data_IF_409202561981
#
_entry.id   IF_409202561981
#
_cell.length_a   1.000
_cell.length_b   1.000
_cell.length_c   1.000
_cell.angle_alpha   90.00
_cell.angle_beta   90.00
_cell.angle_gamma   90.00
#
_symmetry.space_group_name_H-M   'P 1'
#
loop_
_entity.id
_entity.type
_entity.pdbx_description
1 polymer ?
#
# COMPACT_ATOMS: atom_id res chain seq x y z
N UNK A 1 -2.91 7.02 -6.50
CA UNK A 1 -4.22 7.41 -6.75
C UNK A 1 -4.41 8.83 -6.33
N UNK A 2 -4.72 10.11 -6.63
CA UNK A 2 -4.77 11.02 -5.74
C UNK A 2 -5.67 11.00 -4.73
N UNK A 3 -5.85 12.25 -4.28
CA UNK A 3 -6.75 12.66 -3.23
C UNK A 3 -7.90 12.66 -3.93
N UNK A 4 -8.11 13.65 -5.03
CA UNK A 4 -9.29 13.84 -6.03
C UNK A 4 -9.94 12.80 -6.42
N UNK A 5 -9.01 11.67 -7.16
CA UNK A 5 -9.58 10.15 -7.63
C UNK A 5 -10.37 9.54 -6.74
N UNK A 6 -9.99 9.33 -5.18
CA UNK A 6 -10.50 9.38 -4.20
C UNK A 6 -11.42 9.62 -3.66
N UNK A 7 -11.96 10.89 -3.48
CA UNK A 7 -13.15 11.92 -3.82
C UNK A 7 -14.20 11.56 -4.24
N UNK A 8 -13.94 11.04 -5.71
CA UNK A 8 -14.62 11.02 -6.99
C UNK A 8 -15.40 9.56 -7.14
N UNK A 9 -14.44 8.59 -6.55
CA UNK A 9 -15.36 7.04 -6.68
C UNK A 9 -16.09 7.33 -5.42
N UNK A 10 -15.65 7.77 -4.00
CA UNK A 10 -16.89 7.90 -3.05
C UNK A 10 -18.36 8.55 -3.52
N UNK A 11 -17.94 9.83 -4.03
CA UNK A 11 -19.25 10.46 -4.96
C UNK A 11 -20.00 9.47 -5.77
N UNK A 12 -19.38 8.59 -7.00
CA UNK A 12 -20.26 7.97 -7.94
C UNK A 12 -20.66 6.48 -7.17
N UNK A 13 -20.06 6.19 -5.74
CA UNK A 13 -20.82 5.35 -4.30
C UNK A 13 -22.27 5.79 -3.50
N UNK A 14 -22.53 7.31 -4.03
CA UNK A 14 -23.39 7.67 -3.10
C UNK A 14 -22.96 8.17 -1.50
N UNK A 15 -21.72 8.37 -1.36
CA UNK A 15 -21.02 8.59 -0.15
C UNK A 15 -21.24 10.26 0.01
N UNK A 16 -21.87 10.68 1.23
CA UNK A 16 -21.66 11.91 1.89
C UNK A 16 -20.78 12.73 1.94
N UNK A 17 -20.38 13.84 2.35
CA UNK A 17 -19.24 14.43 2.64
C UNK A 17 -18.48 13.95 3.75
N UNK A 18 -19.02 13.30 4.66
CA UNK A 18 -18.47 12.89 5.92
C UNK A 18 -17.77 11.66 6.17
N UNK A 19 -18.41 10.73 5.16
CA UNK A 19 -17.64 9.44 5.04
C UNK A 19 -16.69 9.77 3.56
N UNK A 20 -17.05 10.62 2.71
CA UNK A 20 -16.00 10.55 1.81
C UNK A 20 -15.15 11.35 2.60
N UNK A 21 -14.77 12.43 3.37
CA UNK A 21 -13.73 12.37 4.23
C UNK A 21 -13.56 11.76 5.54
N UNK A 22 -13.64 10.56 5.66
CA UNK A 22 -13.15 9.35 6.90
C UNK A 22 -12.61 8.70 5.14
N UNK A 23 -12.60 8.42 4.30
CA UNK A 23 -11.41 8.10 3.47
C UNK A 23 -10.37 8.31 3.30
N UNK A 24 -10.51 10.45 3.03
CA UNK A 24 -9.98 11.50 2.79
C UNK A 24 -8.74 10.96 3.65
N UNK A 25 -9.24 11.22 5.17
CA UNK A 25 -7.97 11.01 6.30
C UNK A 25 -7.58 10.14 6.14
N UNK A 26 -8.09 8.51 5.47
CA UNK A 26 -7.19 7.40 5.75
C UNK A 26 -6.08 7.67 4.60
N UNK A 27 -6.08 8.19 3.58
CA UNK A 27 -4.81 8.68 3.01
C UNK A 27 -4.20 9.55 2.92
N UNK A 28 -4.60 10.58 3.29
CA UNK A 28 -4.05 12.00 3.17
C UNK A 28 -3.48 11.81 4.53
N UNK A 29 -3.43 10.73 5.08
CA UNK A 29 -1.91 10.89 6.09
C UNK A 29 -0.51 10.93 5.61
N UNK A 30 -0.54 10.53 4.67
CA UNK A 30 0.68 10.27 3.78
C UNK A 30 1.08 11.46 3.19
N UNK A 31 0.55 12.91 3.25
CA UNK A 31 0.43 14.07 3.11
C UNK A 31 1.16 15.35 3.78
N UNK A 32 0.56 15.00 4.89
CA UNK A 32 1.34 15.62 6.45
C UNK A 32 2.36 15.98 6.18
N UNK A 33 2.51 17.69 6.92
CA UNK A 33 3.64 18.16 7.08
C UNK A 33 4.08 19.07 7.89
N UNK A 34 5.32 19.05 8.79
CA UNK A 34 5.24 19.61 10.37
C UNK A 34 4.90 21.51 10.06
N UNK A 35 4.85 21.81 8.54
CA UNK A 35 4.37 23.74 9.09
C UNK A 35 3.57 23.71 7.83
N UNK A 36 2.49 22.72 7.59
CA UNK A 36 1.39 22.65 7.15
C UNK A 36 0.36 22.41 7.84
N UNK A 37 -0.51 23.40 7.97
CA UNK A 37 -1.47 23.27 9.19
C UNK A 37 -2.72 22.55 8.84
N UNK A 38 -3.21 22.58 7.49
CA UNK A 38 -4.13 22.56 6.79
C UNK A 38 -4.29 21.61 5.56
N UNK A 39 -4.65 20.45 5.31
CA UNK A 39 -4.99 19.25 4.08
C UNK A 39 -5.80 19.97 3.38
N UNK A 40 -5.54 21.42 2.33
CA UNK A 40 -6.55 21.94 1.62
C UNK A 40 -6.25 21.01 0.02
N UNK A 41 -7.99 20.84 -0.03
CA UNK A 41 -8.26 19.65 -1.84
C UNK A 41 -9.27 21.25 -2.46
N UNK A 42 -8.31 21.40 -3.86
CA UNK A 42 -9.07 21.38 -4.45
C UNK A 42 -10.38 21.03 -5.48
N UNK A 43 -11.89 21.18 -5.29
CA UNK A 43 -12.76 20.54 -5.90
C UNK A 43 -13.07 21.58 -7.40
N UNK A 44 -13.21 20.20 -8.18
CA UNK A 44 -13.44 21.02 -9.09
C UNK A 44 -14.98 21.24 -9.39
N UNK A 45 -15.74 21.32 -8.68
CA UNK A 45 -17.49 20.92 -8.95
C UNK A 45 -18.08 21.49 -7.96
N UNK A 46 -18.75 22.50 -8.11
CA UNK A 46 -19.79 23.36 -7.07
C UNK A 46 -21.00 22.18 -6.58
N UNK A 47 -21.26 21.19 -7.88
CA UNK A 47 -21.84 20.18 -7.02
C UNK A 47 -21.67 19.08 -5.94
N UNK A 48 -20.24 18.71 -6.16
CA UNK A 48 -18.99 17.78 -5.28
C UNK A 48 -18.77 19.36 -4.27
N UNK A 49 -18.52 20.45 -4.05
CA UNK A 49 -18.06 21.30 -3.05
C UNK A 49 -19.44 21.11 -2.27
N UNK A 50 -20.37 21.32 -2.65
CA UNK A 50 -22.02 21.26 -1.65
C UNK A 50 -21.86 19.70 -1.14
N UNK A 51 -21.33 18.93 -1.82
CA UNK A 51 -21.62 17.66 -1.10
C UNK A 51 -20.93 17.58 0.30
N UNK A 52 -19.84 18.10 -0.01
CA UNK A 52 -18.90 17.96 0.95
C UNK A 52 -19.27 19.41 2.13
N UNK A 53 -20.19 20.30 2.01
CA UNK A 53 -20.46 21.03 2.81
C UNK A 53 -21.64 20.89 3.28
N UNK A 54 -22.60 20.27 3.34
CA UNK A 54 -24.38 19.86 3.68
C UNK A 54 -23.22 18.79 5.28
N UNK A 55 -22.61 18.25 5.40
CA UNK A 55 -22.14 17.45 6.05
C UNK A 55 -20.44 17.67 6.77
N UNK A 56 -20.34 19.36 6.65
CA UNK A 56 -19.24 19.48 7.13
C UNK A 56 -19.02 20.28 8.61
N UNK A 57 -18.30 20.23 9.54
CA UNK A 57 -18.10 21.31 10.80
C UNK A 57 -18.31 22.42 10.87
N UNK A 58 -18.23 23.39 9.31
CA UNK A 58 -18.24 24.69 9.40
C UNK A 58 -18.16 24.86 7.57
N UNK A 59 -19.08 25.98 7.39
CA UNK A 59 -19.29 26.54 5.85
C UNK A 59 -18.76 27.72 5.77
N UNK A 60 -17.79 28.44 5.04
CA UNK A 60 -17.50 29.85 5.23
C UNK A 60 -16.95 30.30 3.85
N UNK A 61 -16.82 31.75 3.70
CA UNK A 61 -15.66 32.05 2.41
C UNK A 61 -14.98 32.68 3.13
N UNK A 62 -13.60 32.19 2.95
CA UNK A 62 -12.38 33.30 3.59
C UNK A 62 -11.89 33.82 2.29
N UNK A 63 -11.42 34.97 1.93
CA UNK A 63 -10.77 35.71 1.64
C UNK A 63 -9.58 36.56 1.80
N UNK A 64 -8.90 36.09 1.01
CA UNK A 64 -7.21 36.44 1.12
C UNK A 64 -6.70 36.89 -0.48
N UNK A 65 -6.27 38.14 -0.14
CA UNK A 65 -5.29 38.14 -1.37
C UNK A 65 -6.15 38.89 -2.44
N UNK A 66 -7.80 39.05 -1.97
CA UNK A 66 -8.68 39.41 -3.46
C UNK A 66 -9.28 38.08 -4.36
N UNK A 67 -8.78 37.03 -3.12
CA UNK A 67 -9.35 35.37 -3.59
C UNK A 67 -10.22 35.02 -2.89
N UNK A 68 -11.42 34.23 -3.34
CA UNK A 68 -12.61 34.25 -2.56
C UNK A 68 -12.50 32.55 -2.75
N UNK A 69 -12.38 31.71 -1.44
CA UNK A 69 -11.96 30.47 -1.00
C UNK A 69 -13.62 30.31 -0.53
N UNK A 70 -14.22 29.49 -1.27
CA UNK A 70 -15.67 28.60 -0.58
C UNK A 70 -15.10 27.01 0.18
N UNK A 71 -15.32 27.10 1.53
CA UNK A 71 -15.00 25.94 1.84
C UNK A 71 -15.89 25.33 2.98
N UNK A 72 -15.80 24.09 2.74
CA UNK A 72 -16.29 23.08 3.69
C UNK A 72 -14.81 22.74 4.57
N UNK A 73 -14.85 22.99 5.37
CA UNK A 73 -14.23 22.73 6.75
C UNK A 73 -14.20 21.74 7.66
N UNK A 74 -13.70 20.56 7.87
CA UNK A 74 -13.53 19.27 9.00
C UNK A 74 -12.38 19.29 10.01
N UNK A 75 -13.05 19.36 10.84
CA UNK A 75 -11.82 20.05 11.94
C UNK A 75 -11.10 18.87 12.61
N UNK A 76 -10.04 18.95 12.92
CA UNK A 76 -8.71 18.35 13.19
C UNK A 76 -9.60 16.88 14.17
N UNK A 77 -9.11 15.82 13.82
CA UNK A 77 -9.62 14.51 14.87
C UNK A 77 -8.00 13.89 15.73
N UNK A 78 -8.60 13.12 16.36
CA UNK A 78 -7.31 12.40 17.29
C UNK A 78 -6.36 11.38 16.48
N UNK A 79 -7.09 10.92 15.46
CA UNK A 79 -6.17 9.73 14.82
C UNK A 79 -5.99 10.72 13.02
N UNK A 80 -6.39 12.28 12.77
CA UNK A 80 -5.67 13.24 11.96
C UNK A 80 -5.34 14.72 12.37
N UNK A 81 -4.54 14.75 12.60
CA UNK A 81 -3.98 16.50 13.36
C UNK A 81 -4.19 17.32 12.66
N UNK A 82 -4.47 17.61 11.19
CA UNK A 82 -4.90 18.32 10.31
C UNK A 82 -6.39 19.04 10.17
N UNK A 83 -6.77 19.90 10.31
CA UNK A 83 -8.29 20.30 9.46
C UNK A 83 -7.84 19.97 8.09
N UNK A 84 -8.99 19.46 7.18
CA UNK A 84 -8.94 18.84 5.61
C UNK A 84 -10.22 20.27 5.67
N UNK A 85 -9.74 21.20 4.34
CA UNK A 85 -10.60 21.98 3.27
C UNK A 85 -10.54 21.86 2.49
N UNK A 86 -11.89 21.46 2.05
CA UNK A 86 -12.52 21.08 0.52
C UNK A 86 -12.73 22.60 -0.14
N UNK A 87 -12.47 22.75 -0.71
CA UNK A 87 -12.36 24.15 -1.53
C UNK A 87 -12.96 24.43 -3.15
N UNK A 88 -13.85 25.43 -3.36
CA UNK A 88 -13.74 26.12 -4.44
C UNK A 88 -12.84 27.25 -4.36
N UNK A 89 -12.06 28.20 -5.38
CA UNK A 89 -11.36 29.77 -5.48
C UNK A 89 -12.19 30.57 -6.58
N UNK A 90 -12.65 31.67 -6.48
CA UNK A 90 -12.85 33.10 -7.41
C UNK A 90 -12.67 33.80 -7.58
N UNK A 91 -11.88 34.63 -8.07
CA UNK A 91 -11.27 35.99 -8.02
C UNK A 91 -12.29 37.27 -8.66
N UNK A 92 -12.94 36.53 -9.39
CA UNK A 92 -14.09 37.82 -10.23
C UNK A 92 -15.72 37.63 -9.58
N UNK A 93 -16.22 38.90 -9.03
CA UNK A 93 -17.33 38.86 -8.23
C UNK A 93 -18.48 38.07 -9.20
N UNK A 94 -18.47 38.28 -10.22
CA UNK A 94 -19.43 37.29 -10.89
C UNK A 94 -19.76 35.91 -10.66
N UNK A 95 -18.41 35.41 -10.41
CA UNK A 95 -18.22 33.81 -10.47
C UNK A 95 -18.59 33.67 -8.74
N UNK A 96 -18.43 34.62 -8.16
CA UNK A 96 -18.32 34.50 -6.62
C UNK A 96 -19.89 34.76 -6.35
N UNK A 97 -20.31 35.57 -6.83
CA UNK A 97 -22.25 35.72 -6.82
C UNK A 97 -22.64 34.24 -7.17
N UNK A 98 -22.31 33.78 -8.55
CA UNK A 98 -22.93 32.52 -8.82
C UNK A 98 -22.81 31.23 -8.39
N UNK A 99 -21.60 31.25 -7.48
CA UNK A 99 -20.79 30.07 -6.54
C UNK A 99 -21.76 30.64 -5.41
N UNK A 100 -21.79 31.87 -4.43
CA UNK A 100 -22.59 32.09 -3.44
C UNK A 100 -24.34 31.60 -3.77
N UNK A 101 -24.68 32.25 -4.31
CA UNK A 101 -26.35 31.96 -4.84
C UNK A 101 -26.75 30.64 -4.82
N UNK A 102 -25.71 29.81 -6.04
CA UNK A 102 -25.74 28.00 -5.94
C UNK A 102 -25.76 27.24 -4.39
N UNK A 103 -24.82 27.78 -3.50
CA UNK A 103 -24.67 26.93 -2.37
C UNK A 103 -25.98 27.93 -0.98
N UNK A 104 -26.34 28.96 -1.07
CA UNK A 104 -27.61 29.33 -0.62
C UNK A 104 -28.87 28.83 -1.38
N UNK A 105 -29.25 28.75 -2.43
CA UNK A 105 -30.35 27.70 -3.16
C UNK A 105 -30.20 26.36 -2.74
N UNK A 106 -29.15 25.63 -2.14
CA UNK A 106 -29.29 24.49 -1.72
C UNK A 106 -29.05 24.38 -0.44
N UNK A 107 -29.00 25.25 0.40
CA UNK A 107 -29.34 25.33 2.29
C UNK A 107 -28.04 25.72 2.41
N UNK A 108 -26.98 26.06 2.11
CA UNK A 108 -25.66 25.89 2.70
C UNK A 108 -25.26 27.57 2.65
N UNK A 109 -25.32 28.39 3.92
CA UNK A 109 -25.04 29.22 4.60
C UNK A 109 -23.52 29.98 4.22
N UNK A 110 -22.83 30.54 4.24
CA UNK A 110 -21.42 30.66 3.89
C UNK A 110 -20.95 32.06 4.39
N UNK A 111 -20.74 31.98 6.11
CA UNK A 111 -20.37 33.43 6.52
C UNK A 111 -18.85 33.41 6.10
N UNK A 112 -18.79 34.72 5.95
CA UNK A 112 -17.54 35.17 5.52
C UNK A 112 -16.59 35.59 6.65
N UNK A 113 -15.07 34.75 6.41
CA UNK A 113 -14.22 34.89 7.58
C UNK A 113 -12.82 35.65 7.34
N UNK A 114 -12.47 36.16 8.08
CA UNK A 114 -10.77 36.90 7.59
C UNK A 114 -9.55 36.39 8.85
N UNK A 115 -8.89 36.07 8.11
CA UNK A 115 -7.25 35.72 8.86
C UNK A 115 -7.37 35.58 10.66
N UNK A 116 -7.95 36.85 11.20
CA UNK A 116 -8.42 36.79 12.76
C UNK A 116 -9.46 35.50 13.34
N UNK A 117 -10.31 35.04 12.13
CA UNK A 117 -11.36 34.39 12.50
C UNK A 117 -10.79 32.79 12.16
N UNK A 118 -9.70 32.66 10.93
CA UNK A 118 -8.91 31.53 10.45
C UNK A 118 -8.43 30.97 11.27
N UNK A 119 -7.12 31.86 11.45
CA UNK A 119 -6.41 31.21 12.15
C UNK A 119 -6.93 30.41 13.86
N UNK A 120 -7.48 30.51 14.39
CA UNK A 120 -7.83 29.94 15.88
C UNK A 120 -8.82 28.87 14.94
N UNK A 121 -9.54 28.60 14.00
CA UNK A 121 -10.47 27.58 13.34
C UNK A 121 -9.69 26.60 12.86
N UNK A 122 -8.75 26.78 12.15
CA UNK A 122 -7.74 25.94 12.01
C UNK A 122 -6.71 25.57 13.17
N UNK A 123 -6.79 25.98 14.48
CA UNK A 123 -5.57 25.90 15.26
C UNK A 123 -4.12 25.81 14.80
N UNK A 124 -3.41 27.05 14.10
CA UNK A 124 -2.26 26.26 13.56
C UNK A 124 -1.03 26.98 14.22
N UNK A 125 -1.19 27.86 15.37
CA UNK A 125 -0.33 27.95 16.89
C UNK A 125 -0.07 26.44 17.55
N UNK A 126 -1.14 25.52 17.53
CA UNK A 126 -1.25 24.14 18.14
C UNK A 126 -0.77 23.24 17.17
N UNK A 127 -0.80 23.56 15.48
CA UNK A 127 -0.96 22.12 14.91
C UNK A 127 0.68 21.76 15.23
N UNK A 128 2.22 22.05 15.56
CA UNK A 128 3.39 21.52 15.33
C UNK A 128 3.03 19.97 16.83
N UNK A 129 2.66 20.36 17.63
CA UNK A 129 2.40 19.94 18.59
C UNK A 129 1.53 18.70 18.69
N UNK A 130 0.18 19.32 17.83
CA UNK A 130 -0.30 17.78 17.25
C UNK A 130 0.07 17.05 16.07
N UNK A 131 1.03 17.65 15.68
CA UNK A 131 1.54 16.77 14.31
C UNK A 131 2.71 15.83 15.14
N UNK A 132 3.51 16.63 15.82
CA UNK A 132 4.56 15.69 16.52
C UNK A 132 4.04 14.63 17.59
N UNK A 133 2.88 14.97 18.14
CA UNK A 133 2.21 13.93 19.22
C UNK A 133 1.40 12.77 17.78
N UNK A 134 0.73 13.03 17.21
CA UNK A 134 0.34 12.34 16.21
C UNK A 134 1.42 11.17 15.69
N UNK A 135 2.53 11.80 15.20
CA UNK A 135 3.45 11.30 13.70
C UNK A 135 4.18 10.25 14.51
N UNK A 136 4.54 10.90 15.89
CA UNK A 136 5.13 9.49 16.86
C UNK A 136 4.32 8.26 17.38
N UNK A 137 2.71 8.37 17.22
CA UNK A 137 2.20 7.38 17.19
C UNK A 137 2.08 6.85 16.00
N UNK A 138 2.02 7.59 14.86
CA UNK A 138 1.61 7.00 13.27
C UNK A 138 3.25 6.06 13.32
N UNK A 139 4.61 6.47 13.06
CA UNK A 139 5.68 5.86 12.97
C UNK A 139 5.81 4.67 13.71
N UNK A 140 5.40 4.62 15.35
CA UNK A 140 5.32 3.40 15.94
C UNK A 140 4.14 2.65 14.97
N UNK A 141 2.73 2.94 15.00
CA UNK A 141 1.94 1.81 14.36
C UNK A 141 2.45 1.35 12.60
N UNK A 142 3.31 2.23 12.10
CA UNK A 142 3.64 1.37 10.52
C UNK A 142 4.88 1.27 10.22
N UNK A 143 5.66 0.96 11.83
CA UNK A 143 7.30 0.52 12.10
C UNK A 143 7.05 -0.82 10.94
N UNK A 144 5.78 -1.82 11.62
CA UNK A 144 6.42 -3.10 10.79
C UNK A 144 5.34 -3.07 9.26
N UNK A 145 4.52 -2.45 8.92
CA UNK A 145 4.21 -1.96 7.46
C UNK A 145 5.20 -1.59 6.92
N UNK A 146 6.67 -0.72 6.99
CA UNK A 146 7.43 0.22 6.48
C UNK A 146 8.52 -1.21 6.16
N UNK A 147 8.97 -1.84 7.57
CA UNK A 147 9.97 -3.02 6.90
C UNK A 147 9.48 -3.82 6.54
N UNK A 148 8.14 -4.37 6.28
CA UNK A 148 7.82 -5.27 5.40
C UNK A 148 8.02 -4.63 4.07
N UNK A 149 7.35 -3.79 3.83
CA UNK A 149 7.30 -2.77 2.15
C UNK A 149 8.74 -2.71 2.24
N UNK A 150 9.82 -2.21 2.67
CA UNK A 150 10.95 -2.19 2.34
C UNK A 150 11.63 -3.43 1.75
N UNK A 151 11.59 -4.57 2.79
CA UNK A 151 11.72 -6.02 2.44
C UNK A 151 10.98 -6.68 1.01
N UNK A 152 9.67 -6.26 0.85
CA UNK A 152 9.00 -6.57 -0.69
C UNK A 152 9.72 -5.53 -1.87
N UNK A 153 10.04 -4.29 -1.26
CA UNK A 153 10.66 -3.52 -2.59
C UNK A 153 11.95 -4.30 -2.82
N UNK A 154 12.72 -4.66 -2.18
CA UNK A 154 13.85 -5.25 -2.24
C UNK A 154 13.98 -6.26 -3.23
N UNK A 155 12.86 -7.46 -2.33
CA UNK A 155 13.06 -8.69 -2.69
C UNK A 155 11.69 -9.39 -4.06
N UNK A 156 10.78 -8.24 -4.58
CA UNK A 156 10.08 -8.32 -5.42
C UNK A 156 9.43 -7.52 -5.89
N UNK A 157 8.31 -7.33 -6.86
CA UNK A 157 7.62 -6.77 -8.23
C UNK A 157 6.81 -5.16 -7.77
N UNK A 158 6.65 -5.31 -6.04
CA UNK A 158 6.41 -4.08 -5.20
C UNK A 158 7.72 -3.25 -5.39
N UNK A 159 6.51 -1.93 -6.05
CA UNK A 159 7.73 -0.45 -5.77
C UNK A 159 7.22 0.40 -4.93
N UNK A 160 5.98 0.30 -4.31
CA UNK A 160 5.12 1.50 -3.71
C UNK A 160 4.25 0.49 -2.67
N UNK A 161 4.04 1.88 -1.75
CA UNK A 161 3.17 0.97 -0.85
C UNK A 161 2.27 1.75 -0.39
N UNK A 162 0.68 1.99 0.45
CA UNK A 162 -0.05 2.59 0.98
C UNK A 162 0.09 2.00 2.31
N UNK A 163 -0.38 2.85 3.15
CA UNK A 163 -0.69 2.60 4.89
C UNK A 163 -1.98 3.52 4.88
N UNK A 164 -2.70 2.69 5.04
CA UNK A 164 -4.12 3.22 5.41
C UNK A 164 -4.14 3.47 6.88
N UNK A 165 -3.92 3.86 7.66
CA UNK A 165 -3.56 4.23 9.54
C UNK A 165 -5.23 4.45 9.94
N UNK A 166 -5.33 3.81 11.09
CA UNK A 166 -6.66 4.35 11.97
C UNK A 166 -5.78 4.27 12.90
N UNK A 167 -4.31 5.01 12.95
CA UNK A 167 -3.42 5.33 14.33
C UNK A 167 -3.97 4.54 15.49
N UNK A 168 -3.58 2.78 15.73
CA UNK A 168 -3.81 2.29 16.39
C UNK A 168 -5.25 1.70 16.75
N UNK A 169 -6.10 2.11 16.51
CA UNK A 169 -7.22 1.50 16.10
C UNK A 169 -7.58 0.60 14.94
N UNK A 170 -8.84 0.07 14.75
CA UNK A 170 -8.94 -1.15 13.77
C UNK A 170 -9.49 -0.06 12.55
N UNK A 171 -9.35 -0.04 11.52
CA UNK A 171 -10.33 0.64 10.47
C UNK A 171 -12.07 0.79 10.22
N UNK A 172 -12.44 -0.32 10.89
CA UNK A 172 -13.69 -0.98 10.99
C UNK A 172 -14.56 -0.56 11.79
N UNK A 173 -14.18 -0.89 13.57
CA UNK A 173 -14.82 -0.58 14.77
C UNK A 173 -14.44 0.81 15.05
N UNK A 174 -12.78 1.15 15.24
CA UNK A 174 -12.30 2.16 15.90
C UNK A 174 -11.00 0.78 17.50
N UNK A 175 -11.38 0.04 17.45
CA UNK A 175 -10.57 -0.50 19.14
C UNK A 175 -9.31 -0.55 18.41
N UNK A 176 -8.27 -0.58 20.40
CA UNK A 176 -7.09 -0.45 19.72
C UNK A 176 -7.10 -1.65 19.40
N UNK A 177 -5.72 -1.49 18.26
CA UNK A 177 -5.04 -3.16 17.44
C UNK A 177 -3.65 -2.74 17.18
N UNK A 178 -2.63 -3.87 17.43
CA UNK A 178 -0.97 -3.65 16.76
C UNK A 178 -1.42 -4.67 15.55
N UNK A 179 -2.25 -5.28 15.30
CA UNK A 179 -2.53 -6.22 13.89
C UNK A 179 -2.58 -5.75 12.86
N UNK A 180 -1.72 -6.02 11.51
CA UNK A 180 -1.08 -5.55 10.13
C UNK A 180 -1.82 -6.56 9.64
N UNK A 181 -2.86 -5.51 8.39
CA UNK A 181 -3.39 -6.62 7.09
C UNK A 181 -3.05 -6.27 5.82
N UNK A 182 -2.72 -7.09 4.98
CA UNK A 182 -2.14 -6.47 4.17
C UNK A 182 -2.31 -7.09 3.02
N UNK A 183 -2.54 -6.41 1.71
CA UNK A 183 -2.99 -7.08 0.57
C UNK A 183 -2.29 -6.23 -0.91
N UNK A 184 -1.64 -7.30 -1.97
CA UNK A 184 -0.95 -6.24 -2.57
C UNK A 184 -0.94 -6.72 -4.43
N UNK A 185 -1.19 -5.95 -4.99
CA UNK A 185 -2.08 -5.95 -6.64
C UNK A 185 -1.03 -5.85 -7.66
N UNK A 186 -0.60 -6.48 -8.22
CA UNK A 186 0.54 -6.76 -8.97
C UNK A 186 0.21 -6.53 -10.47
N UNK A 187 0.55 -5.35 -11.15
CA UNK A 187 0.37 -5.20 -12.64
C UNK A 187 1.70 -5.06 -13.38
N UNK A 188 1.98 -3.83 -13.71
CA UNK A 188 3.02 -3.85 -14.10
C UNK A 188 4.10 -3.50 -13.00
N UNK A 189 3.71 -2.69 -12.35
CA UNK A 189 4.64 -3.00 -10.83
C UNK A 189 3.30 -2.91 -10.09
N UNK A 190 4.16 -3.47 -8.73
CA UNK A 190 3.09 -3.54 -7.66
C UNK A 190 2.91 -2.74 -6.36
N UNK A 191 1.95 -2.65 -6.08
CA UNK A 191 1.19 -1.41 -4.60
C UNK A 191 0.96 -2.25 -3.78
N UNK A 192 1.54 -2.62 -3.14
CA UNK A 192 1.04 -3.09 -1.34
C UNK A 192 0.24 -1.95 -0.48
N UNK A 193 -0.58 -2.43 -0.06
CA UNK A 193 -1.96 -1.92 0.63
C UNK A 193 -1.58 -2.72 1.99
N UNK A 194 -1.32 -1.97 3.09
CA UNK A 194 -1.78 -2.37 4.48
C UNK A 194 -2.95 -1.30 5.40
N UNK A 195 -3.22 -1.93 6.06
CA UNK A 195 -4.51 -1.32 7.15
C UNK A 195 -4.30 -1.93 8.50
N UNK A 196 -4.79 -1.26 9.65
CA UNK A 196 -5.54 -2.16 10.51
C UNK A 196 -6.05 -2.95 11.29
N UNK A 197 -6.59 -3.74 10.94
CA UNK A 197 -7.58 -4.32 11.58
C UNK A 197 -7.50 -5.15 13.08
N UNK A 198 -8.95 -5.74 14.15
CA UNK A 198 -8.81 -6.10 14.72
C UNK A 198 -8.80 -7.42 14.45
N UNK A 199 -8.67 -8.58 15.27
CA UNK A 199 -8.76 -10.25 15.00
C UNK A 199 -9.88 -10.64 14.90
N UNK A 200 -11.06 -9.87 15.34
CA UNK A 200 -12.79 -10.16 14.76
C UNK A 200 -12.65 -9.78 13.40
N UNK A 201 -11.90 -8.58 12.99
CA UNK A 201 -12.58 -8.32 11.32
C UNK A 201 -11.11 -8.84 11.01
N UNK A 202 -10.60 -9.31 11.05
CA UNK A 202 -9.21 -10.05 10.17
C UNK A 202 -9.64 -11.42 9.96
N UNK A 203 -10.59 -12.21 10.67
CA UNK A 203 -11.38 -12.91 10.98
C UNK A 203 -12.50 -13.09 9.54
N UNK A 204 -13.33 -12.08 9.82
CA UNK A 204 -13.97 -11.85 8.97
C UNK A 204 -13.65 -11.37 7.47
N UNK A 205 -12.50 -10.76 7.83
CA UNK A 205 -11.84 -10.58 6.03
C UNK A 205 -11.26 -11.74 5.34
N UNK A 206 -10.90 -12.79 6.23
CA UNK A 206 -10.42 -13.96 5.59
C UNK A 206 -11.52 -14.93 5.02
N UNK A 207 -12.89 -14.96 5.54
CA UNK A 207 -14.14 -14.84 4.70
C UNK A 207 -14.56 -14.36 3.12
N UNK A 208 -13.69 -13.76 2.98
CA UNK A 208 -14.23 -12.77 1.62
C UNK A 208 -12.51 -13.23 0.90
N UNK A 209 -13.06 -12.83 -0.55
CA UNK A 209 -12.37 -13.15 -1.77
C UNK A 209 -10.72 -12.57 -1.17
N UNK A 210 -11.39 -11.38 -0.98
CA UNK A 210 -9.91 -10.56 -0.55
C UNK A 210 -9.93 -9.39 -0.07
N UNK A 211 -8.82 -8.99 0.80
CA UNK A 211 -8.80 -8.35 1.89
C UNK A 211 -9.60 -6.77 1.08
N UNK A 212 -9.30 -6.51 0.06
CA UNK A 212 -10.12 -5.23 -0.55
C UNK A 212 -11.53 -5.38 -0.99
N UNK A 213 -12.04 -6.52 -0.93
CA UNK A 213 -13.59 -6.73 -1.22
C UNK A 213 -14.00 -6.24 -0.09
N UNK A 214 -13.05 -7.37 1.03
CA UNK A 214 -13.86 -6.99 2.63
C UNK A 214 -14.08 -5.55 2.92
N UNK A 215 -12.99 -4.62 2.83
CA UNK A 215 -12.88 -3.08 2.79
C UNK A 215 -14.14 -2.61 1.86
N UNK A 216 -13.83 -2.93 0.60
CA UNK A 216 -15.43 -2.47 -0.37
C UNK A 216 -16.64 -2.87 0.29
N UNK A 217 -16.68 -3.38 1.07
CA UNK A 217 -18.03 -4.27 1.69
C UNK A 217 -18.55 -3.39 2.59
N UNK A 218 -17.63 -3.38 3.75
CA UNK A 218 -17.86 -3.23 5.00
C UNK A 218 -17.62 -1.43 5.12
N UNK A 219 -17.07 -1.00 4.35
CA UNK A 219 -16.91 0.75 3.64
C UNK A 219 -17.89 1.18 3.16
N UNK A 220 -18.67 0.15 2.29
CA UNK A 220 -19.66 0.68 1.22
C UNK A 220 -18.72 1.61 0.22
N UNK A 221 -17.53 1.19 0.08
CA UNK A 221 -16.72 2.29 -1.24
C UNK A 221 -16.26 1.43 -2.20
N UNK A 222 -16.44 1.16 -3.88
CA UNK A 222 -16.08 0.62 -4.46
C UNK A 222 -14.26 -0.04 -4.29
N UNK A 223 -13.83 -1.29 -4.84
CA UNK A 223 -12.32 -1.28 -4.88
C UNK A 223 -12.20 -0.79 -5.89
N UNK A 224 -11.81 0.85 -5.48
CA UNK A 224 -10.79 1.81 -6.49
C UNK A 224 -10.19 1.27 -7.76
N UNK A 225 -9.49 -0.04 -7.49
CA UNK A 225 -8.50 -0.27 -9.07
C UNK A 225 -9.15 -1.52 -9.52
N UNK A 226 -9.75 -2.21 -8.37
CA UNK A 226 -9.64 -3.77 -8.82
C UNK A 226 -11.15 -4.34 -9.94
N UNK A 227 -11.35 -3.61 -10.66
CA UNK A 227 -12.17 -3.64 -11.85
C UNK A 227 -11.19 -4.20 -12.60
N UNK A 228 -11.52 -6.10 -12.90
CA UNK A 228 -10.89 -6.90 -13.74
C UNK A 228 -10.06 -7.60 -12.88
N UNK A 229 -9.47 -7.41 -11.71
CA UNK A 229 -8.67 -8.11 -11.10
C UNK A 229 -8.69 -9.40 -10.30
N UNK A 230 -7.69 -10.19 -10.65
CA UNK A 230 -8.08 -11.29 -10.44
C UNK A 230 -7.49 -12.21 -9.11
N UNK A 231 -7.70 -13.29 -8.05
CA UNK A 231 -7.29 -13.25 -7.29
C UNK A 231 -6.15 -14.31 -8.24
N UNK A 232 -5.15 -14.76 -7.66
CA UNK A 232 -3.57 -15.64 -7.94
C UNK A 232 -4.25 -16.86 -7.16
N UNK A 233 -4.50 -17.84 -8.27
CA UNK A 233 -4.87 -19.18 -7.18
C UNK A 233 -3.70 -20.01 -7.94
N UNK A 234 -2.65 -20.67 -7.89
CA UNK A 234 -1.88 -21.20 -8.22
C UNK A 234 -2.55 -22.77 -9.22
N UNK A 235 -2.18 -22.92 -9.87
CA UNK A 235 -2.45 -23.49 -11.50
C UNK A 235 -2.26 -23.74 -12.96
N UNK A 236 -2.81 -23.77 -14.07
CA UNK A 236 -1.95 -23.89 -15.34
C UNK A 236 -1.59 -22.74 -15.28
N UNK A 237 -2.52 -21.57 -15.47
CA UNK A 237 -2.22 -20.01 -15.97
C UNK A 237 -0.56 -19.63 -14.91
N UNK A 238 -0.72 -20.18 -13.92
CA UNK A 238 0.48 -19.80 -12.88
C UNK A 238 1.87 -20.03 -12.97
N UNK A 239 1.54 -21.46 -13.81
CA UNK A 239 2.62 -22.31 -14.06
C UNK A 239 3.15 -21.48 -15.63
N UNK A 240 2.13 -21.17 -16.34
CA UNK A 240 2.03 -20.68 -17.71
C UNK A 240 2.95 -19.37 -17.61
N UNK A 241 2.51 -18.61 -17.02
CA UNK A 241 3.34 -16.94 -16.39
C UNK A 241 4.40 -17.05 -15.49
N UNK A 242 4.73 -18.04 -15.15
CA UNK A 242 6.39 -18.35 -14.34
C UNK A 242 6.86 -18.87 -15.76
N UNK A 243 6.50 -19.84 -16.32
CA UNK A 243 7.33 -20.54 -17.28
C UNK A 243 7.89 -19.08 -18.34
N UNK A 244 7.08 -18.08 -18.98
CA UNK A 244 7.46 -16.62 -19.61
C UNK A 244 8.24 -16.28 -18.64
N UNK A 245 8.12 -15.87 -17.56
CA UNK A 245 8.85 -14.99 -16.73
C UNK A 245 10.11 -15.23 -16.31
N UNK A 246 10.10 -17.17 -16.23
CA UNK A 246 11.71 -17.93 -16.06
C UNK A 246 12.38 -17.12 -17.21
N UNK A 247 11.74 -17.73 -18.22
CA UNK A 247 12.54 -17.49 -20.08
C UNK A 247 12.84 -16.31 -20.19
N UNK A 248 12.01 -15.28 -19.97
CA UNK A 248 12.21 -13.87 -20.27
C UNK A 248 13.27 -12.91 -19.53
N UNK A 249 13.10 -13.35 -18.44
CA UNK A 249 13.54 -12.56 -17.07
C UNK A 249 15.21 -13.04 -16.39
N UNK A 250 14.48 -14.43 -16.36
CA UNK A 250 16.16 -14.88 -15.49
C UNK A 250 17.16 -15.76 -17.04
N UNK A 251 16.36 -15.67 -18.04
CA UNK A 251 17.18 -16.55 -19.42
C UNK A 251 17.53 -17.66 -19.37
N UNK A 252 16.53 -18.00 -18.73
CA UNK A 252 16.31 -19.97 -18.67
C UNK A 252 15.88 -21.04 -19.44
N UNK A 253 16.42 -22.01 -19.67
CA UNK A 253 15.54 -22.82 -20.70
C UNK A 253 14.60 -23.57 -19.68
N UNK A 254 13.61 -23.79 -20.16
CA UNK A 254 12.72 -24.76 -19.40
C UNK A 254 13.00 -26.29 -19.28
N UNK A 255 13.67 -27.21 -18.40
CA UNK A 255 13.72 -29.03 -18.60
C UNK A 255 12.97 -29.02 -18.13
N UNK A 256 11.75 -29.32 -17.17
CA UNK A 256 11.29 -30.12 -16.56
C UNK A 256 9.23 -29.38 -16.03
N UNK A 257 8.66 -29.66 -16.38
CA UNK A 257 7.80 -29.22 -15.89
C UNK A 257 6.87 -30.62 -14.87
N UNK A 258 6.40 -30.54 -13.65
CA UNK A 258 5.86 -31.69 -12.84
C UNK A 258 4.95 -31.18 -11.91
N UNK A 259 3.64 -31.03 -11.88
CA UNK A 259 2.74 -30.64 -11.47
C UNK A 259 2.53 -28.91 -11.24
N UNK A 260 2.95 -28.36 -10.06
CA UNK A 260 3.11 -27.30 -9.65
C UNK A 260 4.62 -26.62 -9.81
N UNK A 261 5.48 -27.55 -10.28
CA UNK A 261 7.02 -27.95 -10.07
C UNK A 261 7.66 -27.31 -11.42
N UNK A 262 8.53 -26.36 -11.43
CA UNK A 262 9.05 -25.92 -12.47
C UNK A 262 10.35 -25.90 -12.21
N UNK A 263 11.10 -26.64 -13.19
CA UNK A 263 13.05 -26.99 -13.58
C UNK A 263 13.31 -26.13 -14.54
N UNK A 264 14.02 -24.91 -14.70
CA UNK A 264 14.82 -24.43 -15.64
C UNK A 264 16.44 -24.57 -15.39
N UNK A 265 16.62 -23.85 -16.27
CA UNK A 265 18.30 -24.29 -16.25
C UNK A 265 18.45 -22.67 -17.04
N UNK A 266 19.83 -22.47 -16.50
CA UNK A 266 20.67 -20.96 -16.68
C UNK A 266 21.08 -21.49 -18.14
N UNK A 267 22.17 -20.68 -18.50
CA UNK A 267 23.02 -20.84 -19.81
C UNK A 267 24.17 -21.13 -19.14
N UNK A 268 24.53 -20.79 -17.34
CA UNK A 268 25.62 -21.07 -17.08
C UNK A 268 25.57 -22.46 -16.34
N UNK A 269 24.87 -23.20 -16.56
CA UNK A 269 23.99 -24.80 -15.79
C UNK A 269 23.64 -24.65 -14.42
N UNK A 270 23.51 -23.75 -13.96
CA UNK A 270 22.64 -23.50 -12.67
C UNK A 270 20.67 -24.17 -12.79
N UNK A 271 20.39 -24.43 -12.00
CA UNK A 271 18.75 -24.85 -12.03
C UNK A 271 18.53 -23.80 -11.31
N UNK A 272 16.98 -23.72 -11.78
CA UNK A 272 16.06 -22.49 -10.43
C UNK A 272 14.85 -23.71 -10.49
N UNK A 273 14.59 -24.37 -9.84
CA UNK A 273 13.35 -25.12 -9.47
C UNK A 273 12.63 -24.02 -8.65
N UNK A 274 11.01 -24.16 -9.20
CA UNK A 274 10.27 -23.36 -8.25
C UNK A 274 8.76 -24.31 -8.23
N UNK A 275 8.71 -24.34 -6.88
CA UNK A 275 7.52 -25.45 -6.33
C UNK A 275 6.36 -24.03 -6.02
N UNK A 276 5.12 -24.65 -6.50
CA UNK A 276 3.94 -23.25 -6.26
C UNK A 276 2.97 -24.02 -5.86
N UNK A 277 2.56 -24.73 -4.99
CA UNK A 277 1.74 -25.78 -4.38
C UNK A 277 0.32 -24.64 -3.92
N UNK A 278 0.35 -23.82 -3.23
CA UNK A 278 0.25 -22.50 -2.50
C UNK A 278 0.54 -21.21 -2.42
N UNK A 279 0.35 -19.85 -2.30
CA UNK A 279 0.34 -19.03 -1.84
C UNK A 279 1.36 -18.61 -0.83
N UNK A 280 0.54 -19.79 0.49
CA UNK A 280 1.27 -19.97 1.37
C UNK A 280 2.14 -21.62 2.18
N UNK A 281 2.72 -21.83 0.50
CA UNK A 281 3.13 -23.67 0.38
C UNK A 281 4.37 -23.75 -0.91
N UNK A 282 4.75 -23.19 -0.76
CA UNK A 282 5.95 -22.94 -2.04
C UNK A 282 7.74 -22.79 -1.39
N UNK A 283 8.50 -23.24 -2.52
CA UNK A 283 9.87 -23.00 -2.50
C UNK A 283 10.50 -22.23 -4.10
N UNK A 284 11.84 -22.08 -3.62
CA UNK A 284 12.22 -21.55 -4.54
C UNK A 284 13.61 -22.03 -3.97
N UNK A 285 14.56 -23.48 -4.87
CA UNK A 285 15.76 -23.68 -5.07
C UNK A 285 16.44 -23.55 -6.03
N UNK A 286 17.73 -23.23 -5.33
CA UNK A 286 19.05 -22.92 -6.38
C UNK A 286 19.54 -23.80 -6.48
N UNK A 287 20.42 -24.61 -7.73
CA UNK A 287 21.52 -25.40 -7.41
C UNK A 287 22.59 -25.32 -8.52
N UNK A 288 23.49 -25.59 -7.92
CA UNK A 288 24.74 -25.54 -8.62
C UNK A 288 24.83 -26.59 -9.87
N UNK A 289 25.57 -25.90 -11.08
CA UNK A 289 25.95 -27.09 -12.25
C UNK A 289 26.30 -28.58 -12.05
N UNK A 290 26.36 -29.10 -10.61
CA UNK A 290 26.74 -30.05 -9.87
C UNK A 290 25.11 -31.07 -9.73
N UNK A 291 24.00 -30.45 -9.60
CA UNK A 291 23.26 -31.06 -9.13
C UNK A 291 22.82 -30.06 -7.51
N UNK A 292 23.74 -30.04 -7.10
CA UNK A 292 24.06 -29.47 -5.92
C UNK A 292 22.87 -28.45 -5.05
N UNK A 293 22.38 -28.75 -3.78
CA UNK A 293 21.60 -27.71 -3.60
C UNK A 293 22.34 -26.92 -3.10
N UNK A 294 21.71 -24.73 -3.10
CA UNK A 294 23.31 -24.18 -2.44
C UNK A 294 22.55 -23.25 -2.04
N UNK A 295 20.97 -23.03 -2.20
CA UNK A 295 20.16 -21.62 -1.65
C UNK A 295 18.39 -21.57 -2.04
N UNK A 296 17.72 -21.36 -0.80
CA UNK A 296 16.28 -21.77 -1.15
C UNK A 296 15.65 -20.67 -0.45
N UNK A 297 14.53 -20.35 -1.14
CA UNK A 297 13.48 -19.54 -0.13
C UNK A 297 12.52 -20.65 0.24
N UNK A 298 11.88 -19.97 1.65
CA UNK A 298 10.64 -21.64 1.53
C UNK A 298 9.40 -20.42 2.18
N UNK A 299 8.45 -21.15 2.27
CA UNK A 299 7.26 -20.83 3.24
C UNK A 299 6.74 -21.37 4.37
N UNK A 300 8.03 -22.37 5.09
CA UNK A 300 7.94 -23.67 5.74
C UNK A 300 8.08 -22.70 6.77
N UNK A 301 6.62 -23.10 8.27
CA UNK A 301 7.13 -22.28 9.49
C UNK A 301 7.91 -22.80 10.29
N UNK A 302 9.34 -22.95 10.65
CA UNK A 302 10.49 -23.58 11.53
C UNK A 302 11.46 -22.73 11.32
N UNK A 303 11.44 -21.58 11.33
CA UNK A 303 12.28 -20.28 11.34
C UNK A 303 11.55 -19.63 12.29
N UNK A 304 12.16 -19.06 13.47
CA UNK A 304 11.99 -17.85 13.68
C UNK A 304 12.45 -16.38 13.02
N UNK A 305 12.03 -15.79 12.16
CA UNK A 305 12.47 -14.49 11.44
C UNK A 305 11.10 -13.26 11.65
N UNK A 306 11.89 -12.42 11.61
CA UNK A 306 11.27 -11.15 11.75
C UNK A 306 9.94 -10.52 11.19
N UNK A 307 9.89 -11.26 9.94
CA UNK A 307 8.67 -10.93 8.97
C UNK A 307 8.55 -12.17 8.33
N UNK A 308 8.10 -13.46 9.19
CA UNK A 308 7.88 -14.50 8.70
C UNK A 308 6.86 -15.15 8.26
N UNK A 309 5.96 -16.44 7.64
CA UNK A 309 6.76 -17.53 7.63
C UNK A 309 8.25 -17.61 6.90
N UNK A 310 8.37 -16.89 5.65
CA UNK A 310 8.58 -16.75 4.63
C UNK A 310 9.96 -16.28 5.03
N UNK A 311 11.00 -17.05 4.82
CA UNK A 311 12.55 -17.18 4.57
C UNK A 311 13.35 -17.70 3.65
N UNK A 312 14.44 -17.53 3.71
CA UNK A 312 15.56 -17.42 3.15
C UNK A 312 16.71 -17.94 3.71
N UNK A 313 17.43 -19.46 2.75
CA UNK A 313 18.73 -20.01 3.31
C UNK A 313 19.85 -19.59 2.11
N UNK A 314 20.71 -18.42 2.59
CA UNK A 314 21.72 -18.21 1.19
C UNK A 314 22.69 -19.09 1.01
N UNK A 315 22.82 -20.32 2.36
CA UNK A 315 23.62 -21.01 2.09
C UNK A 315 23.44 -22.47 2.70
N UNK A 316 22.99 -23.15 2.07
CA UNK A 316 22.74 -24.69 2.13
C UNK A 316 23.55 -26.07 2.51
N UNK A 317 25.55 -25.31 2.29
CA UNK A 317 26.31 -26.05 2.44
C UNK A 317 26.92 -26.17 4.20
N UNK A 318 25.97 -24.94 4.55
CA UNK A 318 26.66 -24.57 5.96
C UNK A 318 25.44 -24.72 7.01
N UNK A 319 25.00 -25.88 7.08
CA UNK A 319 23.82 -26.03 7.81
C UNK A 319 23.54 -25.91 9.77
N UNK A 320 24.98 -25.36 10.22
CA UNK A 320 25.11 -24.87 11.16
C UNK A 320 25.59 -23.28 11.72
N UNK A 321 25.68 -22.29 10.29
CA UNK A 321 25.87 -21.33 10.39
C UNK A 321 25.02 -20.83 9.08
N UNK A 322 23.94 -21.36 8.41
CA UNK A 322 22.80 -20.68 7.64
C UNK A 322 22.11 -19.26 8.16
N UNK A 323 22.79 -18.45 8.17
CA UNK A 323 22.08 -17.12 8.44
C UNK A 323 20.48 -17.05 7.61
N UNK A 324 19.37 -17.40 8.16
CA UNK A 324 18.42 -17.28 7.82
C UNK A 324 17.74 -16.06 7.97
N UNK A 325 17.06 -15.44 7.61
CA UNK A 325 16.44 -14.15 7.35
C UNK A 325 14.76 -14.24 6.32
N UNK A 326 13.96 -12.86 6.48
CA UNK A 326 12.74 -12.90 6.02
C UNK A 326 13.50 -12.98 4.58
N UNK A 327 12.54 -13.88 4.00
CA UNK A 327 12.82 -13.77 2.38
C UNK A 327 11.33 -12.33 2.04
N UNK A 328 10.82 -12.31 2.31
CA UNK A 328 9.30 -10.97 2.06
C UNK A 328 9.17 -11.33 0.45
N UNK A 329 8.74 -13.11 0.08
CA UNK A 329 8.15 -13.67 -0.66
C UNK A 329 6.67 -13.62 -1.01
N UNK A 330 6.43 -14.00 -2.01
CA UNK A 330 4.70 -13.41 -2.07
C UNK A 330 4.26 -15.50 -2.51
N UNK A 331 4.98 -16.33 -2.68
CA UNK A 331 4.90 -17.67 -3.01
C UNK A 331 4.20 -17.67 -4.97
N UNK A 332 4.14 -16.39 -5.61
CA UNK A 332 3.46 -16.23 -6.70
C UNK A 332 5.38 -15.96 -7.42
N UNK A 333 5.93 -16.46 -8.29
CA UNK A 333 7.30 -16.54 -8.91
C UNK A 333 7.41 -15.38 -9.22
N UNK A 334 6.32 -14.64 -9.97
CA UNK A 334 6.34 -13.97 -11.06
C UNK A 334 6.39 -12.69 -10.42
N UNK A 335 6.02 -12.42 -8.89
CA UNK A 335 6.37 -11.23 -8.32
C UNK A 335 7.49 -11.38 -7.86
N UNK A 336 7.92 -12.31 -7.39
CA UNK A 336 8.95 -12.66 -6.36
C UNK A 336 10.28 -13.41 -7.18
N UNK A 337 10.27 -12.60 -8.66
CA UNK A 337 11.63 -13.43 -9.51
C UNK A 337 13.10 -12.24 -9.03
N UNK A 338 12.52 -11.45 -8.94
CA UNK A 338 14.06 -10.11 -7.98
C UNK A 338 14.78 -10.52 -7.30
N UNK A 339 14.11 -11.50 -5.69
CA UNK A 339 14.97 -12.50 -4.96
C UNK A 339 15.67 -13.52 -5.92
N UNK A 340 14.78 -14.21 -6.92
CA UNK A 340 15.11 -15.59 -7.10
C UNK A 340 16.45 -15.03 -8.13
N UNK A 341 16.62 -13.68 -8.68
CA UNK A 341 17.57 -13.46 -10.02
C UNK A 341 18.51 -13.31 -8.93
N UNK A 342 18.57 -12.56 -7.72
CA UNK A 342 19.48 -12.43 -6.94
C UNK A 342 20.09 -13.73 -6.50
N UNK A 343 19.64 -14.56 -5.90
CA UNK A 343 20.21 -15.76 -5.60
C UNK A 343 21.00 -16.44 -6.27
N UNK A 344 20.48 -16.54 -7.88
CA UNK A 344 21.10 -17.44 -8.89
C UNK A 344 22.38 -16.34 -9.56
N UNK A 345 22.40 -15.32 -9.56
CA UNK A 345 23.39 -14.47 -10.22
C UNK A 345 24.43 -14.39 -8.95
N UNK A 346 24.45 -14.31 -7.68
CA UNK A 346 25.25 -14.19 -6.98
C UNK A 346 25.60 -15.80 -6.43
N UNK A 347 25.05 -16.52 -6.63
CA UNK A 347 25.44 -17.87 -6.89
C UNK A 347 26.52 -17.98 -8.18
N UNK A 348 26.27 -17.88 -8.97
CA UNK A 348 27.41 -17.57 -10.80
C UNK A 348 28.58 -17.24 -10.24
N UNK A 349 28.11 -15.86 -9.98
CA UNK A 349 29.52 -14.88 -9.49
C UNK A 349 30.35 -15.64 -8.17
N UNK A 350 30.00 -16.57 -7.35
CA UNK A 350 30.70 -17.00 -6.29
C UNK A 350 31.11 -18.73 -7.29
N UNK A 351 30.27 -18.94 -7.87
CA UNK A 351 31.07 -20.16 -8.81
C UNK A 351 32.34 -19.65 -9.17
N UNK A 352 32.13 -18.19 -10.57
CA UNK A 352 32.99 -17.97 -11.31
C UNK A 352 34.39 -17.43 -10.29
N UNK A 353 34.17 -17.04 -9.14
CA UNK A 353 35.37 -16.64 -8.08
C UNK A 353 36.22 -17.86 -7.89
N UNK A 354 35.23 -19.25 -7.46
CA UNK A 354 36.03 -20.22 -6.76
C UNK A 354 36.35 -21.04 -8.25
N UNK A 355 36.55 -21.22 -9.14
CA UNK A 355 36.57 -21.44 -10.58
C UNK A 355 38.13 -20.95 -10.83
N UNK A 356 38.20 -19.46 -10.68
CA UNK A 356 38.96 -18.58 -10.97
C UNK A 356 40.45 -18.82 -9.92
N UNK A 357 39.92 -18.98 -8.81
CA UNK A 357 40.63 -19.45 -7.72
C UNK A 357 41.68 -20.94 -7.75
N UNK A 358 40.88 -21.82 -8.13
CA UNK A 358 41.21 -22.83 -8.09
C UNK A 358 42.10 -23.18 -9.53
N UNK A 359 42.94 -22.47 -10.37
CA UNK A 359 42.99 -22.76 -11.71
C UNK A 359 44.79 -22.23 -11.81
N UNK A 360 45.28 -21.71 -10.37
CA UNK A 360 46.17 -20.98 -9.90
C UNK A 360 47.04 -22.56 -8.74
N UNK A 361 46.46 -23.34 -8.82
CA UNK A 361 47.19 -24.24 -7.99
C UNK A 361 47.64 -25.53 -8.23
#
# INVERSE_FOLDING_TARGET
>A
MSINQLIQICFSHGLDGRNTDTCVKSMAVNVLKPNMPVVAIEMKSQSDLLRMMKTADNTHIYIGAGVFHFNAFYAAADNFPAPRIYYMKAADLTAVGAIGTYMQQHGVALTPMNDQRFSPLIEDQRYAERYQQWHTRWEANSKAFKGLLDGRVKNTAVEQGIWLSSNGGCMMCGDKTDLMSTTTVIGATGIMIGLQLCGQHEAEAMDHSTLLNYISEKMGVPVPFLVGAKIVRHGQKTIDMTCDAVRDELNCVIEKIDGQTITAVRKSGFRVIIRQDAINDYAYNIQDPTRKPISRIDSADHHEVEYGPDHVHRDLSKSKKNHVEPSFTYGFAVADLKAIRQLVETAEAKWTSAQASGKDS
#
